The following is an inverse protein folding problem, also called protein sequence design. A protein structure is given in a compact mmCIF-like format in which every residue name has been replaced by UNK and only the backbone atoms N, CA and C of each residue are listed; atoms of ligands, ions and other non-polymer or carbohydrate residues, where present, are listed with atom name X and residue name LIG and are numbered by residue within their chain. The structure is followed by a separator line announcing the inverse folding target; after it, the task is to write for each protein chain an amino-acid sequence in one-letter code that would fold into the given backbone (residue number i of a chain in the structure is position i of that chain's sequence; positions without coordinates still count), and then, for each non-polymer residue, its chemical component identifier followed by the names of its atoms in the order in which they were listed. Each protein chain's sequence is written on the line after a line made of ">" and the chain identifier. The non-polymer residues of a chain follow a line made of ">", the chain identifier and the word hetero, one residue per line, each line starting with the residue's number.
data_IF_424930793287
#
_entry.id   IF_424930793287
#
_cell.length_a   1.000
_cell.length_b   1.000
_cell.length_c   1.000
_cell.angle_alpha   90.00
_cell.angle_beta   90.00
_cell.angle_gamma   90.00
#
_symmetry.space_group_name_H-M   'P 1'
#
loop_
_entity.id
_entity.type
_entity.pdbx_description
1 polymer ?
#
# COMPACT_ATOMS: atom_id res chain seq x y z
N UNK A 1 -18.28 15.24 -23.94
CA UNK A 1 -17.56 13.85 -23.24
C UNK A 1 -17.24 14.37 -22.07
N UNK A 2 -17.03 12.99 -21.00
CA UNK A 2 -16.85 13.85 -19.67
C UNK A 2 -15.69 13.77 -19.39
N UNK A 3 -15.37 14.78 -18.22
CA UNK A 3 -13.72 15.42 -18.42
C UNK A 3 -12.70 13.48 -17.68
N UNK A 4 -11.68 13.39 -18.07
CA UNK A 4 -10.77 12.42 -17.60
C UNK A 4 -10.24 12.75 -16.64
N UNK A 5 -9.88 12.36 -15.31
CA UNK A 5 -9.01 12.67 -13.93
C UNK A 5 -7.93 11.24 -13.70
N UNK A 6 -7.00 11.65 -13.93
CA UNK A 6 -5.69 10.20 -14.08
C UNK A 6 -5.11 10.99 -12.65
N UNK A 7 -4.06 9.64 -12.34
CA UNK A 7 -3.13 9.89 -11.06
C UNK A 7 -2.48 9.11 -11.56
N UNK A 8 -0.82 9.23 -11.64
CA UNK A 8 0.39 8.61 -11.77
C UNK A 8 0.89 8.54 -10.20
N UNK A 9 1.11 7.30 -9.33
CA UNK A 9 1.79 6.96 -8.44
C UNK A 9 2.75 6.44 -8.45
N UNK A 10 3.74 6.92 -8.03
CA UNK A 10 4.66 6.76 -8.16
C UNK A 10 5.52 5.63 -7.04
N UNK A 11 5.07 4.52 -6.76
CA UNK A 11 5.26 3.87 -5.12
C UNK A 11 6.34 3.47 -5.60
N UNK A 12 6.78 2.42 -4.56
CA UNK A 12 8.32 1.67 -3.87
C UNK A 12 8.42 0.65 -4.77
N UNK A 13 7.40 -0.39 -5.17
CA UNK A 13 7.32 -1.77 -5.68
C UNK A 13 6.85 -1.09 -6.93
N UNK A 14 6.35 -0.54 -7.45
CA UNK A 14 5.61 -0.16 -8.85
C UNK A 14 5.00 1.12 -9.05
N UNK A 15 4.77 1.63 -10.56
CA UNK A 15 4.53 2.94 -10.43
C UNK A 15 2.80 2.58 -10.95
N UNK A 16 1.87 3.05 -10.42
CA UNK A 16 0.52 2.89 -10.94
C UNK A 16 -0.22 4.14 -11.89
N UNK A 17 -0.48 3.74 -13.26
CA UNK A 17 -1.60 4.72 -13.64
C UNK A 17 -3.09 4.54 -13.51
N UNK A 18 -3.68 5.76 -12.99
CA UNK A 18 -4.97 5.54 -13.21
C UNK A 18 -5.52 6.67 -13.75
N UNK A 19 -6.49 6.00 -14.89
CA UNK A 19 -7.43 6.91 -15.01
C UNK A 19 -9.16 6.80 -15.03
N UNK A 20 -9.66 7.91 -14.47
CA UNK A 20 -11.15 7.91 -14.88
C UNK A 20 -12.25 8.81 -14.84
N UNK A 21 -13.27 8.87 -14.70
CA UNK A 21 -14.40 9.26 -15.62
C UNK A 21 -15.43 9.70 -14.09
N UNK A 22 -15.87 10.96 -13.91
CA UNK A 22 -17.06 10.77 -12.34
C UNK A 22 -17.90 11.19 -13.18
N UNK A 23 -19.10 10.17 -12.42
CA UNK A 23 -21.02 10.41 -13.02
C UNK A 23 -21.45 10.97 -11.33
N UNK A 24 -22.19 11.22 -10.97
CA UNK A 24 -22.97 11.73 -10.02
C UNK A 24 -22.06 12.00 -8.68
N UNK A 25 -20.79 12.12 -8.54
CA UNK A 25 -19.91 12.51 -7.68
C UNK A 25 -18.89 10.45 -7.58
N UNK A 26 -19.14 9.62 -8.19
CA UNK A 26 -18.76 8.31 -8.18
C UNK A 26 -17.70 7.61 -9.26
N UNK A 27 -16.78 7.52 -9.05
CA UNK A 27 -15.92 6.75 -10.17
C UNK A 27 -16.58 5.91 -11.12
N UNK A 28 -16.71 6.20 -12.29
CA UNK A 28 -17.16 5.54 -13.73
C UNK A 28 -15.85 5.26 -14.30
N UNK A 29 -16.00 4.51 -15.72
CA UNK A 29 -14.83 3.93 -16.49
C UNK A 29 -13.58 4.29 -15.78
N UNK A 30 -12.78 2.97 -15.80
CA UNK A 30 -11.48 3.19 -15.00
C UNK A 30 -10.35 2.04 -15.56
N UNK A 31 -9.64 2.93 -16.29
CA UNK A 31 -8.18 2.54 -16.78
C UNK A 31 -7.25 2.60 -15.91
N UNK A 32 -6.57 1.13 -15.83
CA UNK A 32 -5.25 0.69 -14.82
C UNK A 32 -4.04 0.45 -15.65
N UNK A 33 -2.83 1.02 -15.05
CA UNK A 33 -1.96 0.33 -16.01
C UNK A 33 -0.81 0.08 -14.53
N UNK A 34 0.16 -0.69 -14.49
CA UNK A 34 1.13 -0.82 -13.40
C UNK A 34 2.39 -1.36 -14.73
N UNK A 35 3.52 -0.55 -13.83
CA UNK A 35 4.60 -1.42 -13.97
C UNK A 35 5.51 -1.28 -12.73
N UNK A 36 6.37 -2.36 -12.64
CA UNK A 36 6.65 -3.51 -11.55
C UNK A 36 7.96 -2.51 -11.90
N UNK A 37 8.41 -1.76 -10.69
CA UNK A 37 10.28 -0.99 -11.27
C UNK A 37 10.75 -1.60 -9.69
N UNK A 38 10.05 -1.91 -8.69
CA UNK A 38 11.35 -1.98 -7.24
C UNK A 38 11.71 -1.18 -6.94
N UNK A 39 11.24 -0.30 -6.76
CA UNK A 39 11.60 1.49 -6.66
C UNK A 39 12.43 1.63 -5.29
N UNK A 40 11.70 0.97 -4.42
CA UNK A 40 12.34 0.99 -2.77
C UNK A 40 13.77 0.00 -2.28
N UNK A 41 13.55 -0.61 -3.46
CA UNK A 41 15.18 -1.27 -3.33
C UNK A 41 16.90 -0.58 -4.08
N UNK A 42 16.23 0.74 -4.84
CA UNK A 42 16.96 1.45 -5.66
C UNK A 42 17.98 2.17 -4.60
N UNK A 43 17.51 3.00 -3.67
CA UNK A 43 18.13 3.89 -2.49
C UNK A 43 19.28 3.22 -1.58
N UNK A 44 20.23 3.71 -1.90
CA UNK A 44 21.38 2.90 -0.79
C UNK A 44 21.07 3.86 0.80
N UNK A 45 21.35 3.69 1.74
CA UNK A 45 21.95 4.26 2.96
C UNK A 45 22.37 5.49 2.55
N UNK A 46 23.31 5.65 1.74
CA UNK A 46 24.12 6.91 1.47
C UNK A 46 22.50 8.02 0.76
N UNK A 47 21.95 7.72 0.44
CA UNK A 47 20.64 8.04 -0.89
C UNK A 47 20.70 7.90 -1.87
N UNK A 48 22.01 7.41 -2.52
CA UNK A 48 22.63 7.53 -3.57
C UNK A 48 21.78 6.11 -4.53
N UNK A 49 21.06 6.18 -5.55
CA UNK A 49 20.43 5.43 -6.58
C UNK A 49 21.22 4.84 -7.75
N UNK A 50 20.86 3.43 -7.38
CA UNK A 50 21.45 1.86 -7.72
C UNK A 50 21.20 2.41 -9.44
N UNK A 51 22.35 2.22 -10.51
CA UNK A 51 21.83 2.73 -11.69
C UNK A 51 20.98 1.65 -12.66
N UNK A 52 21.22 0.31 -12.32
CA UNK A 52 20.25 -1.07 -12.29
C UNK A 52 18.56 -0.21 -12.44
N UNK A 53 18.17 0.53 -10.84
CA UNK A 53 16.87 0.82 -10.74
C UNK A 53 16.61 2.25 -11.57
N UNK A 54 17.50 3.15 -11.91
CA UNK A 54 17.37 4.21 -12.29
C UNK A 54 16.93 4.27 -13.83
N UNK A 55 17.60 2.82 -14.72
CA UNK A 55 17.28 2.52 -15.66
C UNK A 55 15.87 2.15 -15.67
N UNK A 56 15.69 1.27 -15.13
CA UNK A 56 14.21 0.65 -15.70
C UNK A 56 13.33 1.84 -15.04
N UNK A 57 13.32 2.55 -14.10
CA UNK A 57 12.25 3.66 -13.43
C UNK A 57 12.17 4.10 -14.83
N UNK A 58 13.15 5.24 -15.52
CA UNK A 58 13.07 5.73 -16.79
C UNK A 58 12.37 4.85 -18.09
N UNK A 59 12.61 3.71 -18.02
CA UNK A 59 12.00 2.81 -19.04
C UNK A 59 10.46 2.55 -18.69
N UNK A 60 9.83 2.19 -17.18
CA UNK A 60 9.17 2.21 -17.19
C UNK A 60 7.79 3.69 -17.38
N UNK A 61 8.80 4.94 -16.80
CA UNK A 61 7.77 5.98 -17.42
C UNK A 61 7.93 6.01 -18.85
N UNK A 62 8.56 6.01 -20.05
CA UNK A 62 8.47 5.99 -21.09
C UNK A 62 7.38 5.22 -21.52
N UNK A 63 7.08 4.04 -21.27
CA UNK A 63 5.67 3.35 -21.87
C UNK A 63 4.72 3.61 -21.20
N UNK A 64 4.69 4.48 -20.01
CA UNK A 64 3.41 5.15 -19.49
C UNK A 64 3.38 6.28 -20.18
N UNK A 65 4.37 7.29 -20.10
CA UNK A 65 4.33 8.16 -21.17
C UNK A 65 3.62 7.96 -22.71
N UNK A 66 3.86 6.68 -23.34
CA UNK A 66 3.40 6.59 -24.32
C UNK A 66 1.48 5.99 -24.10
N UNK A 67 1.52 5.67 -22.99
CA UNK A 67 -0.62 5.65 -22.87
C UNK A 67 -1.33 6.62 -22.43
N UNK A 68 -0.26 7.30 -21.65
CA UNK A 68 -1.13 9.07 -21.62
C UNK A 68 -1.40 9.90 -22.77
N UNK A 69 -0.26 10.01 -23.81
CA UNK A 69 -0.42 10.67 -24.82
C UNK A 69 -1.15 10.00 -26.06
N UNK A 70 -1.30 8.57 -25.88
CA UNK A 70 -2.15 7.78 -26.68
C UNK A 70 -4.11 8.27 -26.05
N UNK A 71 -4.33 8.82 -25.04
CA UNK A 71 -5.67 8.80 -24.63
C UNK A 71 -5.32 10.00 -23.15
N UNK A 72 -4.83 11.23 -23.26
CA UNK A 72 -4.63 12.23 -22.42
C UNK A 72 -5.96 12.34 -21.47
N UNK A 73 -5.29 12.21 -19.80
CA UNK A 73 -6.68 12.48 -19.07
C UNK A 73 -6.46 14.19 -18.81
N UNK A 74 -7.81 14.86 -19.09
CA UNK A 74 -8.40 16.69 -18.86
C UNK A 74 -7.37 16.44 -17.78
N UNK A 75 -7.15 16.61 -16.83
CA UNK A 75 -6.39 16.65 -15.44
C UNK A 75 -5.61 15.48 -15.25
N UNK A 76 -4.20 15.76 -15.28
CA UNK A 76 -3.12 14.67 -14.38
C UNK A 76 -2.32 15.08 -13.19
N UNK A 77 -2.54 14.13 -12.18
CA UNK A 77 -1.62 14.23 -11.19
C UNK A 77 -0.71 13.40 -11.54
N UNK A 78 0.64 13.72 -10.90
CA UNK A 78 1.97 12.67 -10.52
C UNK A 78 2.33 12.73 -9.28
N UNK A 79 2.38 11.69 -8.32
CA UNK A 79 2.63 11.79 -7.57
C UNK A 79 4.06 10.88 -6.81
N UNK A 80 5.14 11.51 -6.35
CA UNK A 80 5.98 10.47 -5.71
C UNK A 80 6.12 10.75 -4.30
N UNK A 81 5.95 8.61 -3.55
CA UNK A 81 6.13 8.58 -1.85
C UNK A 81 7.24 8.68 -1.22
N UNK A 82 6.93 7.59 -0.26
CA UNK A 82 8.25 7.47 0.60
C UNK A 82 9.62 7.12 -0.46
N UNK A 83 10.16 6.59 -1.27
CA UNK A 83 11.09 5.94 -2.30
C UNK A 83 11.55 7.53 -3.03
N UNK A 84 11.04 8.08 -3.53
CA UNK A 84 11.37 9.35 -4.08
C UNK A 84 11.55 10.60 -3.08
N UNK A 85 10.91 10.69 -1.70
CA UNK A 85 11.36 11.53 -0.68
C UNK A 85 12.94 11.09 -0.13
N UNK A 86 13.48 10.00 -0.72
CA UNK A 86 14.68 9.38 0.37
C UNK A 86 16.00 9.56 -0.53
N UNK A 87 15.27 9.98 -1.89
CA UNK A 87 16.84 10.40 -3.01
C UNK A 87 17.11 11.67 -2.99
N UNK A 88 18.60 11.87 -3.01
CA UNK A 88 18.98 12.74 -2.63
C UNK A 88 19.94 13.15 -4.51
N UNK A 89 19.23 13.43 -5.76
CA UNK A 89 19.28 13.02 -6.68
C UNK A 89 18.39 13.83 -7.44
N UNK A 90 18.33 14.80 -7.89
CA UNK A 90 17.83 16.12 -8.33
C UNK A 90 17.69 16.33 -10.02
N UNK A 91 18.68 15.74 -10.30
CA UNK A 91 18.87 15.09 -11.69
C UNK A 91 18.10 14.14 -12.22
N UNK A 92 18.08 13.21 -11.77
CA UNK A 92 17.03 11.70 -11.56
C UNK A 92 15.37 12.35 -11.52
N UNK A 93 15.24 13.03 -10.51
CA UNK A 93 13.86 13.63 -10.85
C UNK A 93 13.29 14.35 -11.97
N UNK A 94 14.55 15.26 -12.13
CA UNK A 94 14.21 15.62 -13.64
C UNK A 94 14.15 15.03 -14.77
N UNK A 95 15.15 13.85 -14.85
CA UNK A 95 14.89 12.99 -16.14
C UNK A 95 13.26 11.93 -16.32
N UNK A 96 13.18 11.69 -15.19
CA UNK A 96 12.23 11.30 -15.02
C UNK A 96 10.27 12.67 -15.34
N UNK A 97 10.77 13.35 -15.01
CA UNK A 97 9.62 14.33 -15.65
C UNK A 97 9.70 14.48 -17.23
N UNK A 98 11.20 14.81 -17.28
CA UNK A 98 10.92 14.92 -18.94
C UNK A 98 11.09 13.42 -19.42
N UNK A 99 11.16 12.56 -19.21
CA UNK A 99 10.80 11.13 -19.85
C UNK A 99 8.94 11.17 -19.39
N UNK A 100 8.32 11.74 -18.80
CA UNK A 100 7.24 11.74 -18.61
C UNK A 100 6.10 12.86 -19.43
N UNK A 101 6.82 13.76 -19.37
CA UNK A 101 6.36 15.43 -19.83
C UNK A 101 5.73 15.69 -18.63
N UNK A 102 5.65 15.72 -17.70
CA UNK A 102 4.46 16.45 -16.70
C UNK A 102 5.81 16.21 -15.24
N UNK A 103 5.27 17.64 -14.04
CA UNK A 103 5.87 17.68 -13.30
C UNK A 103 4.93 16.26 -12.38
N UNK A 104 6.32 15.96 -11.16
CA UNK A 104 6.42 15.50 -10.08
C UNK A 104 6.24 16.03 -8.76
N UNK A 105 5.21 15.80 -8.44
CA UNK A 105 5.00 16.33 -6.64
C UNK A 105 5.66 15.30 -6.14
N UNK A 106 6.28 15.49 -5.20
CA UNK A 106 7.02 14.16 -4.00
C UNK A 106 6.40 15.00 -2.81
N UNK A 107 5.01 14.20 -2.07
CA UNK A 107 4.42 14.21 -1.01
C UNK A 107 4.62 14.12 0.36
N UNK A 108 4.32 14.54 1.42
CA UNK A 108 4.98 14.01 2.43
C UNK A 108 4.17 12.98 2.95
N UNK A 109 4.63 12.65 3.85
CA UNK A 109 3.97 11.64 4.84
C UNK A 109 2.39 11.77 6.16
N UNK A 110 2.68 12.83 5.80
CA UNK A 110 1.54 13.53 6.41
C UNK A 110 0.56 14.09 5.04
N UNK A 111 0.58 14.33 3.82
CA UNK A 111 0.09 14.50 2.88
C UNK A 111 -0.08 13.07 2.47
N UNK A 112 -0.04 11.90 2.24
CA UNK A 112 0.05 10.56 1.76
C UNK A 112 -0.82 10.06 3.04
N UNK A 113 -1.29 10.04 3.97
CA UNK A 113 -2.25 10.06 4.84
C UNK A 113 -3.10 10.31 4.62
N UNK A 114 -3.14 12.30 4.83
CA UNK A 114 -5.16 12.37 4.57
C UNK A 114 -5.71 11.53 2.92
N UNK A 115 -4.54 11.78 1.81
CA UNK A 115 -5.14 11.50 0.52
C UNK A 115 -5.51 9.78 1.04
N UNK A 116 -4.87 9.01 1.53
CA UNK A 116 -5.22 7.65 1.87
C UNK A 116 -6.34 7.75 2.77
N UNK A 117 -6.63 8.68 3.64
CA UNK A 117 -7.98 8.65 4.55
C UNK A 117 -8.94 9.53 3.60
N UNK A 118 -8.82 10.15 2.89
CA UNK A 118 -9.72 10.66 1.69
C UNK A 118 -10.18 9.69 0.74
N UNK A 119 -9.57 8.76 0.08
CA UNK A 119 -9.59 7.53 -0.57
C UNK A 119 -10.46 6.77 0.05
N UNK A 120 -10.23 6.66 1.47
CA UNK A 120 -11.23 5.52 1.84
C UNK A 120 -12.78 6.12 2.41
N UNK A 121 -12.73 7.30 2.81
CA UNK A 121 -13.68 7.68 3.15
C UNK A 121 -14.98 8.02 1.96
N UNK A 122 -14.30 8.32 0.86
CA UNK A 122 -14.79 8.58 -0.68
C UNK A 122 -15.53 7.66 -0.98
N UNK A 123 -15.03 6.04 -0.76
CA UNK A 123 -15.41 5.14 -1.28
C UNK A 123 -15.97 3.73 -0.76
N UNK A 124 -16.19 4.27 0.63
CA UNK A 124 -16.52 3.56 1.55
C UNK A 124 -17.97 3.54 1.98
N UNK A 125 -19.28 2.76 1.63
CA UNK A 125 -20.42 3.17 1.90
C UNK A 125 -21.04 3.43 3.45
N UNK A 126 -19.90 2.38 5.10
CA UNK A 126 -20.10 2.35 5.98
C UNK A 126 -18.80 2.44 6.58
N UNK A 127 -18.77 3.63 7.84
CA UNK A 127 -17.47 3.70 8.03
C UNK A 127 -17.96 3.67 9.62
N UNK A 128 -17.23 2.84 10.53
CA UNK A 128 -17.63 3.33 11.78
C UNK A 128 -16.89 4.21 12.57
N UNK A 129 -17.11 5.16 13.84
CA UNK A 129 -16.93 6.25 14.40
C UNK A 129 -15.70 6.05 14.67
N UNK A 130 -15.01 5.01 14.83
CA UNK A 130 -13.82 4.66 15.37
C UNK A 130 -12.73 3.64 14.46
N UNK A 131 -11.62 3.89 14.06
CA UNK A 131 -11.08 2.85 13.56
C UNK A 131 -9.39 3.15 13.02
N UNK A 132 -8.95 2.55 12.63
CA UNK A 132 -7.41 2.01 11.74
C UNK A 132 -7.64 2.16 10.62
N UNK A 133 -6.92 3.03 9.90
CA UNK A 133 -6.19 2.51 8.13
C UNK A 133 -5.37 2.34 7.84
N UNK A 134 -4.83 1.04 7.44
CA UNK A 134 -3.47 0.45 7.38
C UNK A 134 -3.27 0.69 5.80
N UNK A 135 -2.29 1.33 5.30
CA UNK A 135 -1.62 1.05 4.56
C UNK A 135 0.03 0.74 4.41
N UNK A 136 0.09 -0.64 4.09
CA UNK A 136 1.56 -1.58 4.08
C UNK A 136 2.21 -1.50 2.34
N UNK A 137 2.98 -0.61 2.49
CA UNK A 137 2.83 -0.17 0.60
C UNK A 137 4.79 -0.83 0.62
N UNK A 138 5.47 -0.85 -0.14
CA UNK A 138 7.16 -1.42 -0.40
C UNK A 138 8.08 -0.76 0.76
N UNK A 139 7.96 -0.12 1.01
CA UNK A 139 9.40 0.77 1.80
C UNK A 139 8.75 1.72 2.91
N UNK A 140 7.24 2.05 2.89
CA UNK A 140 6.93 2.73 4.26
C UNK A 140 5.51 1.94 4.38
N UNK A 141 4.81 2.21 6.03
CA UNK A 141 3.89 2.06 6.43
C UNK A 141 3.56 2.71 7.15
N UNK A 142 1.94 3.34 6.40
CA UNK A 142 1.31 4.72 7.15
C UNK A 142 0.01 3.89 8.17
N UNK A 143 0.10 4.59 8.86
CA UNK A 143 -1.35 4.29 10.15
C UNK A 143 -1.88 5.26 9.99
N UNK A 144 -3.13 5.29 10.04
CA UNK A 144 -4.43 6.33 10.13
C UNK A 144 -5.36 6.20 11.43
N UNK A 145 -5.06 6.36 12.58
CA UNK A 145 -5.67 6.59 13.44
C UNK A 145 -7.10 7.24 13.16
N UNK A 146 -8.40 7.24 13.30
CA UNK A 146 -9.78 7.90 12.83
C UNK A 146 -10.18 7.74 14.12
N UNK A 147 -10.95 9.28 15.18
CA UNK A 147 -11.55 9.17 16.08
C UNK A 147 -12.78 10.06 15.96
N UNK A 148 -14.26 10.19 16.08
CA UNK A 148 -14.91 10.36 15.98
C UNK A 148 -15.23 11.32 13.93
N UNK A 149 -15.10 10.17 13.47
CA UNK A 149 -15.34 10.42 11.85
C UNK A 149 -13.91 11.04 11.90
N UNK A 150 -12.93 11.96 11.99
CA UNK A 150 -11.78 12.66 12.36
C UNK A 150 -10.59 12.02 12.29
N UNK A 151 -9.82 12.77 11.49
CA UNK A 151 -8.30 11.83 12.07
C UNK A 151 -7.52 12.16 13.05
N UNK A 152 -7.09 11.10 13.85
CA UNK A 152 -6.99 11.93 15.03
C UNK A 152 -5.15 11.69 15.19
N UNK A 153 -4.40 10.84 14.27
CA UNK A 153 -3.34 10.92 14.05
C UNK A 153 -2.94 9.90 13.17
N UNK A 154 -1.66 10.65 12.50
CA UNK A 154 -0.80 9.70 11.42
C UNK A 154 0.20 9.77 11.28
N UNK A 155 0.76 8.12 11.34
CA UNK A 155 2.18 7.67 11.49
C UNK A 155 2.93 7.11 10.22
N UNK A 156 3.94 7.19 10.11
CA UNK A 156 4.88 6.37 8.85
C UNK A 156 5.83 6.13 9.09
N UNK A 157 5.63 4.93 9.02
CA UNK A 157 7.22 4.27 9.63
C UNK A 157 8.16 3.70 8.25
N UNK A 158 9.11 4.24 8.25
CA UNK A 158 10.09 3.51 6.60
C UNK A 158 10.52 2.19 6.69
N UNK A 159 9.41 1.48 6.83
CA UNK A 159 9.33 0.11 7.02
C UNK A 159 8.43 -0.58 5.87
N UNK A 160 8.64 -0.95 5.07
CA UNK A 160 7.52 -1.88 3.73
C UNK A 160 7.72 -3.08 3.51
N UNK A 161 6.55 -4.29 2.87
CA UNK A 161 7.06 -5.07 2.60
C UNK A 161 7.89 -5.36 1.38
N UNK A 162 8.41 -4.51 1.03
CA UNK A 162 10.14 -4.67 -0.17
C UNK A 162 10.89 -4.67 0.66
N UNK A 163 11.09 -3.74 1.57
CA UNK A 163 12.50 -3.61 2.31
C UNK A 163 12.48 -4.37 3.81
N UNK A 164 11.44 -4.57 4.43
CA UNK A 164 11.50 -5.75 5.24
C UNK A 164 11.83 -7.24 4.38
N UNK A 165 11.42 -7.74 3.40
CA UNK A 165 11.53 -8.72 2.65
C UNK A 165 13.67 -8.80 2.19
N UNK A 166 13.86 -7.78 1.97
CA UNK A 166 15.25 -7.24 1.63
C UNK A 166 16.20 -7.89 3.16
N UNK A 167 15.37 -7.69 4.19
CA UNK A 167 16.11 -7.22 5.43
C UNK A 167 16.12 -8.87 6.13
N UNK A 168 15.35 -9.80 5.69
CA UNK A 168 14.60 -11.19 6.63
C UNK A 168 14.02 -12.29 5.73
N UNK A 169 13.85 -12.19 4.49
CA UNK A 169 13.10 -12.94 4.10
C UNK A 169 13.96 -12.88 2.32
N UNK A 170 15.08 -13.10 2.44
CA UNK A 170 15.93 -13.20 0.73
C UNK A 170 15.64 -14.33 0.10
N UNK A 171 15.61 -15.75 1.28
CA UNK A 171 16.17 -16.98 1.24
C UNK A 171 14.41 -17.50 1.55
N UNK A 172 13.67 -17.88 1.33
CA UNK A 172 12.57 -18.66 1.00
C UNK A 172 11.92 -18.85 2.77
N UNK A 173 12.63 -17.63 3.65
CA UNK A 173 11.70 -17.47 4.89
C UNK A 173 11.57 -18.54 6.06
N UNK A 174 12.38 -18.64 6.42
CA UNK A 174 12.19 -19.47 7.91
C UNK A 174 11.56 -19.34 8.44
N UNK A 175 11.00 -19.53 9.85
CA UNK A 175 10.13 -19.52 11.03
C UNK A 175 11.57 -18.65 11.86
N UNK A 176 12.59 -19.32 11.78
CA UNK A 176 13.35 -18.28 12.43
C UNK A 176 13.15 -16.41 11.89
N UNK A 177 13.34 -16.43 10.61
CA UNK A 177 13.32 -15.01 10.26
C UNK A 177 11.96 -14.56 10.54
N UNK A 178 10.94 -15.23 10.72
CA UNK A 178 9.90 -14.82 11.04
C UNK A 178 9.54 -14.61 12.24
N UNK A 179 9.88 -14.79 13.55
CA UNK A 179 9.57 -14.57 14.80
C UNK A 179 11.30 -13.09 14.50
N UNK A 180 12.38 -13.37 14.16
CA UNK A 180 12.95 -11.98 14.00
C UNK A 180 12.48 -10.68 13.50
N UNK A 181 11.79 -10.94 12.74
CA UNK A 181 10.98 -9.79 12.03
C UNK A 181 10.17 -9.43 12.74
N UNK A 182 9.40 -10.29 13.76
CA UNK A 182 8.56 -9.92 14.61
C UNK A 182 8.59 -9.17 15.46
N UNK A 183 10.09 -9.30 16.19
CA UNK A 183 10.97 -8.65 17.15
C UNK A 183 11.35 -7.33 16.82
N UNK A 184 11.42 -7.80 15.66
CA UNK A 184 12.53 -6.05 14.91
C UNK A 184 11.25 -5.18 14.46
N UNK A 185 10.39 -5.90 13.92
CA UNK A 185 9.01 -4.90 14.09
C UNK A 185 8.19 -4.36 15.31
N UNK A 186 8.25 -4.89 16.41
CA UNK A 186 7.90 -4.54 17.32
C UNK A 186 8.98 -3.21 18.24
N UNK A 187 10.11 -3.28 18.09
CA UNK A 187 10.76 -1.81 17.92
C UNK A 187 10.60 -0.67 17.36
N UNK A 188 10.15 -1.23 15.90
CA UNK A 188 10.42 -0.08 14.71
C UNK A 188 8.64 0.29 15.29
N UNK A 189 7.78 -0.32 15.70
CA UNK A 189 6.41 0.07 15.55
C UNK A 189 5.95 0.59 17.27
N UNK A 190 6.97 0.83 18.25
CA UNK A 190 6.79 1.01 19.23
C UNK A 190 6.21 2.15 19.92
N UNK A 191 6.22 3.45 18.60
CA UNK A 191 5.31 4.39 18.99
C UNK A 191 3.37 3.59 19.12
N UNK A 192 3.23 3.06 18.50
CA UNK A 192 1.90 2.11 18.80
C UNK A 192 1.28 1.98 19.89
N UNK A 193 2.09 1.84 20.81
CA UNK A 193 1.56 1.48 22.04
C UNK A 193 1.14 2.76 23.01
N UNK A 194 1.75 3.70 22.69
CA UNK A 194 0.91 5.27 22.80
C UNK A 194 -0.07 5.20 22.33
N UNK A 195 -0.29 5.29 20.82
CA UNK A 195 -1.13 5.34 20.03
C UNK A 195 -2.60 4.22 20.91
N UNK A 196 -2.27 3.34 21.31
CA UNK A 196 -3.19 2.20 21.62
C UNK A 196 -3.77 2.80 22.97
N UNK A 197 -2.94 3.46 23.79
CA UNK A 197 -3.19 4.04 25.18
C UNK A 197 -4.16 5.07 24.79
N UNK A 198 -4.10 5.74 23.80
CA UNK A 198 -5.22 7.29 23.11
C UNK A 198 -6.42 6.79 23.25
N UNK A 199 -6.42 5.27 22.87
CA UNK A 199 -7.60 4.79 22.47
C UNK A 199 -8.61 3.86 23.57
N UNK A 200 -7.51 3.71 24.37
CA UNK A 200 -8.29 3.19 25.67
C UNK A 200 -9.41 3.45 25.92
N UNK A 201 -9.83 4.10 26.14
CA UNK A 201 -11.53 4.63 26.53
C UNK A 201 -12.45 4.57 25.61
N UNK A 202 -12.18 4.06 24.00
CA UNK A 202 -12.55 3.40 23.34
C UNK A 202 -12.89 1.74 23.23
N UNK A 203 -12.88 0.96 24.13
CA UNK A 203 -12.50 -0.14 24.79
C UNK A 203 -13.36 -0.74 25.57
N UNK A 204 -14.75 0.35 25.54
CA UNK A 204 -15.94 -0.32 26.55
C UNK A 204 -16.79 -0.83 26.08
N UNK A 205 -17.35 -0.37 24.48
CA UNK A 205 -18.02 -0.72 23.84
C UNK A 205 -18.14 -0.88 22.49
N UNK A 206 -16.83 -1.36 21.84
CA UNK A 206 -16.40 -1.50 20.47
C UNK A 206 -15.25 -2.32 20.31
N UNK A 207 -15.55 -3.83 19.43
CA UNK A 207 -14.58 -4.23 18.51
C UNK A 207 -13.42 -3.02 17.69
N UNK A 208 -12.48 -3.48 17.98
CA UNK A 208 -11.44 -2.40 17.02
C UNK A 208 -11.03 -3.14 15.89
N UNK A 209 -11.64 -2.30 14.84
CA UNK A 209 -11.55 -2.11 13.53
C UNK A 209 -10.70 -1.74 12.73
N UNK A 210 -10.31 -2.05 11.53
CA UNK A 210 -8.98 -1.30 10.53
C UNK A 210 -9.65 -2.00 9.47
N UNK A 211 -9.30 -0.56 8.04
CA UNK A 211 -9.52 -1.21 7.02
C UNK A 211 -7.68 -0.92 6.04
N UNK A 212 -7.20 -2.18 5.73
CA UNK A 212 -6.38 -2.32 5.09
C UNK A 212 -6.88 -2.09 3.39
N UNK A 213 -5.83 -0.89 3.10
CA UNK A 213 -5.65 0.06 1.54
C UNK A 213 -4.74 -0.81 0.80
N UNK A 214 -3.65 -1.65 0.86
CA UNK A 214 -2.74 -1.93 0.28
C UNK A 214 -3.10 -3.43 -0.24
N UNK A 215 -2.02 -3.68 -1.48
CA UNK A 215 -1.62 -4.61 -2.04
C UNK A 215 -1.27 -6.00 -1.25
N UNK A 216 -1.02 -5.89 -0.68
CA UNK A 216 -0.39 -6.96 0.72
C UNK A 216 -1.82 -7.63 1.32
N UNK A 217 -2.84 -6.40 2.00
CA UNK A 217 -4.70 -6.78 1.99
C UNK A 217 -5.31 -7.21 1.26
N UNK A 218 -5.00 -7.19 -0.03
CA UNK A 218 -5.68 -7.65 -1.56
C UNK A 218 -5.00 -8.74 -1.26
N UNK A 219 -3.73 -9.24 -0.58
CA UNK A 219 -3.31 -10.76 -1.41
C UNK A 219 -3.48 -11.60 -0.65
N UNK A 220 -3.47 -11.33 1.04
CA UNK A 220 -4.43 -12.13 2.08
C UNK A 220 -5.50 -12.25 1.68
N UNK A 221 -6.59 -11.55 1.14
CA UNK A 221 -7.77 -11.91 1.27
C UNK A 221 -8.04 -12.92 -0.28
N UNK A 222 -7.22 -13.02 -1.36
CA UNK A 222 -7.66 -13.73 -2.05
C UNK A 222 -6.94 -15.01 -1.86
N UNK A 223 -5.47 -15.06 -1.04
CA UNK A 223 -5.06 -15.95 -0.58
C UNK A 223 -5.76 -17.31 0.32
N UNK A 224 -6.70 -16.15 1.39
CA UNK A 224 -7.84 -16.90 2.11
C UNK A 224 -8.82 -17.44 1.22
N UNK A 225 -9.84 -16.98 0.55
CA UNK A 225 -10.41 -17.35 -0.41
C UNK A 225 -10.39 -18.32 -1.12
N UNK A 226 -8.73 -18.11 -1.52
CA UNK A 226 -8.48 -19.71 -2.57
C UNK A 226 -8.34 -20.67 -2.01
N UNK A 227 -7.94 -20.64 -0.81
CA UNK A 227 -7.80 -22.10 0.24
C UNK A 227 -9.49 -22.34 0.96
N UNK A 228 -10.37 -21.55 0.62
CA UNK A 228 -12.22 -21.90 0.80
C UNK A 228 -12.43 -21.50 1.82
N UNK A 229 -11.66 -20.21 2.53
CA UNK A 229 -12.50 -19.62 3.58
C UNK A 229 -13.16 -18.56 2.71
N UNK A 230 -14.16 -18.23 3.39
CA UNK A 230 -15.75 -16.76 2.83
C UNK A 230 -14.91 -16.05 3.73
N UNK A 231 -13.91 -15.05 2.91
CA UNK A 231 -13.48 -14.03 3.95
C UNK A 231 -14.54 -12.41 3.88
N UNK A 232 -15.69 -12.27 3.10
CA UNK A 232 -16.15 -11.67 2.39
C UNK A 232 -15.49 -10.34 2.80
N UNK A 233 -14.45 -10.15 2.48
CA UNK A 233 -13.58 -8.82 2.54
C UNK A 233 -12.91 -8.29 4.12
N UNK A 234 -13.02 -9.57 4.69
CA UNK A 234 -12.41 -8.81 6.06
C UNK A 234 -11.83 -10.40 6.74
N UNK A 235 -10.87 -10.20 7.82
CA UNK A 235 -10.30 -11.43 7.69
C UNK A 235 -9.79 -11.08 9.84
N UNK A 236 -9.38 -11.98 10.26
CA UNK A 236 -8.69 -11.83 11.82
C UNK A 236 -7.00 -11.57 12.07
N UNK A 237 -6.75 -11.92 13.76
CA UNK A 237 -5.65 -12.32 13.30
C UNK A 237 -5.18 -13.80 13.48
N UNK A 238 -6.07 -14.52 13.74
CA UNK A 238 -6.00 -16.03 13.50
C UNK A 238 -5.74 -16.37 12.03
N UNK A 239 -6.59 -15.52 10.96
CA UNK A 239 -6.22 -15.71 9.45
C UNK A 239 -5.17 -15.66 8.77
N UNK A 240 -4.55 -14.79 9.59
CA UNK A 240 -3.08 -13.80 9.72
C UNK A 240 -2.27 -15.27 9.85
N UNK A 241 -2.29 -15.62 10.86
CA UNK A 241 -1.31 -16.69 11.60
C UNK A 241 -1.53 -18.26 10.74
N UNK A 242 -2.86 -18.61 9.76
CA UNK A 242 -3.36 -19.43 9.51
C UNK A 242 -2.27 -18.95 8.68
N UNK A 243 -2.43 -18.26 7.59
CA UNK A 243 -1.53 -17.60 6.24
C UNK A 243 0.10 -17.68 6.19
N UNK A 244 0.69 -16.97 7.57
CA UNK A 244 2.22 -16.92 8.06
C UNK A 244 2.59 -18.59 7.47
N UNK A 245 1.99 -19.20 8.64
CA UNK A 245 2.01 -20.59 8.65
C UNK A 245 2.18 -21.54 7.78
N UNK A 246 1.21 -21.52 6.63
CA UNK A 246 1.06 -22.24 4.95
C UNK A 246 2.38 -21.56 4.46
N UNK A 247 2.23 -20.24 4.30
CA UNK A 247 3.68 -19.51 3.46
C UNK A 247 5.04 -19.39 3.93
N UNK A 248 5.52 -20.01 5.52
CA UNK A 248 6.60 -20.80 5.94
C UNK A 248 6.86 -22.03 5.55
N UNK A 249 6.06 -22.62 5.10
CA UNK A 249 6.08 -24.15 4.86
C UNK A 249 5.74 -24.02 3.29
N UNK A 250 5.61 -23.04 2.89
CA UNK A 250 5.43 -23.17 1.19
C UNK A 250 6.33 -23.94 0.14
N UNK A 251 7.59 -24.34 0.49
CA UNK A 251 8.43 -25.53 0.35
C UNK A 251 7.62 -26.71 0.58
N UNK A 252 7.35 -27.16 1.44
CA UNK A 252 6.37 -28.30 2.15
C UNK A 252 4.80 -28.87 1.44
N UNK A 253 4.44 -27.57 1.01
CA UNK A 253 2.89 -27.69 0.50
C UNK A 253 2.43 -28.75 -0.79
N UNK A 254 1.43 -29.00 -0.87
CA UNK A 254 1.26 -29.54 -2.20
C UNK A 254 1.38 -28.82 -3.59
N UNK A 255 1.48 -29.85 -4.36
CA UNK A 255 1.33 -28.66 -5.77
C UNK A 255 0.12 -28.39 -5.88
N UNK A 256 -0.89 -29.00 -5.39
CA UNK A 256 -2.37 -28.47 -6.12
C UNK A 256 -2.57 -27.11 -5.07
N UNK A 257 -1.75 -26.98 -3.72
CA UNK A 257 -1.29 -25.96 -3.10
C UNK A 257 -0.69 -24.31 -3.29
N UNK A 258 0.35 -25.15 -3.85
CA UNK A 258 1.55 -24.02 -5.01
C UNK A 258 0.89 -23.20 -6.01
N UNK A 259 0.56 -24.04 -6.67
CA UNK A 259 -0.42 -23.82 -8.28
C UNK A 259 -1.79 -22.90 -7.81
N UNK A 260 -2.40 -23.18 -6.01
CA UNK A 260 -3.18 -22.13 -6.32
C UNK A 260 -3.03 -20.56 -5.73
N UNK A 261 -2.29 -20.71 -4.80
CA UNK A 261 -1.56 -19.63 -4.86
C UNK A 261 -0.82 -18.75 -5.78
N UNK A 262 -0.24 -19.16 -6.90
CA UNK A 262 0.77 -19.00 -7.81
C UNK A 262 -0.80 -18.23 -8.62
N UNK A 263 -1.65 -18.80 -9.28
CA UNK A 263 -2.88 -18.75 -9.97
C UNK A 263 -3.51 -17.35 -9.15
N UNK A 264 -3.17 -17.25 -8.13
CA UNK A 264 -3.94 -16.40 -7.32
C UNK A 264 -3.53 -14.83 -7.08
N UNK A 265 -2.14 -15.48 -6.52
CA UNK A 265 -1.43 -13.90 -6.64
C UNK A 265 -0.20 -13.54 -7.77
N UNK A 266 0.12 -12.37 -8.04
CA UNK A 266 1.40 -12.22 -8.58
C UNK A 266 2.39 -12.39 -7.87
N UNK A 267 3.06 -13.08 -8.32
CA UNK A 267 4.65 -13.85 -8.56
C UNK A 267 5.56 -12.41 -7.59
N UNK A 268 5.45 -11.48 -7.68
CA UNK A 268 6.40 -10.49 -7.75
C UNK A 268 5.78 -9.87 -6.31
N UNK A 269 4.45 -10.38 -5.68
CA UNK A 269 3.59 -9.93 -4.65
C UNK A 269 3.70 -10.74 -3.77
N UNK A 270 4.07 -12.49 -4.25
CA UNK A 270 4.24 -13.65 -3.41
C UNK A 270 5.58 -13.80 -2.93
N UNK A 271 6.38 -13.10 -3.34
CA UNK A 271 7.98 -13.38 -2.72
C UNK A 271 8.19 -12.14 -1.69
N UNK A 272 7.56 -11.38 -1.21
CA UNK A 272 7.52 -10.32 -0.29
C UNK A 272 6.20 -10.82 0.31
N UNK A 273 5.28 -11.63 -0.31
CA UNK A 273 3.81 -11.98 0.95
C UNK A 273 4.13 -12.09 2.81
N UNK A 274 5.24 -13.02 2.90
CA UNK A 274 5.04 -13.15 4.31
C UNK A 274 6.27 -11.92 5.19
N UNK A 275 6.99 -11.06 4.36
CA UNK A 275 7.00 -9.57 4.95
C UNK A 275 6.16 -8.62 4.98
N UNK A 276 5.14 -8.61 4.69
CA UNK A 276 3.36 -8.10 4.24
C UNK A 276 3.13 -8.47 5.34
N UNK A 277 2.67 -9.71 6.00
CA UNK A 277 2.26 -10.54 7.06
C UNK A 277 2.68 -10.46 7.70
N UNK A 278 3.90 -10.32 8.36
CA UNK A 278 5.10 -9.76 9.38
C UNK A 278 4.47 -8.53 9.66
N UNK A 279 4.94 -7.18 9.04
CA UNK A 279 4.27 -6.21 9.09
C UNK A 279 3.00 -6.04 9.65
N UNK A 280 1.71 -6.59 9.15
CA UNK A 280 0.47 -6.47 9.38
C UNK A 280 -0.14 -7.39 10.79
N UNK A 281 1.12 -8.78 10.68
CA UNK A 281 0.19 -9.14 12.31
C UNK A 281 1.01 -8.59 13.47
N UNK A 282 2.39 -7.79 13.42
CA UNK A 282 2.61 -6.99 14.39
C UNK A 282 2.18 -5.93 14.32
N UNK A 283 1.88 -5.65 13.55
CA UNK A 283 0.61 -3.70 13.94
C UNK A 283 -0.63 -4.74 14.91
N UNK A 284 -1.60 -5.36 14.03
CA UNK A 284 -2.77 -6.14 14.71
C UNK A 284 -2.52 -6.17 16.09
N UNK A 285 -1.33 -7.02 16.57
CA UNK A 285 -1.29 -7.14 17.93
C UNK A 285 -0.82 -6.24 18.46
N UNK A 286 -0.29 -5.08 18.43
CA UNK A 286 -0.32 -3.81 19.15
C UNK A 286 -1.54 -3.31 19.59
N UNK A 287 -1.91 -3.09 18.62
CA UNK A 287 -3.14 -2.21 18.04
C UNK A 287 -4.37 -3.11 19.13
N UNK A 288 -4.08 -4.13 18.68
CA UNK A 288 -5.47 -4.87 19.59
C UNK A 288 -6.72 -5.05 18.91
N UNK A 289 -6.34 -5.12 17.02
CA UNK A 289 -7.59 -4.93 15.94
C UNK A 289 -7.65 -6.32 15.81
N UNK A 290 -9.36 -6.32 15.88
CA UNK A 290 -10.01 -7.66 16.05
C UNK A 290 -10.43 -7.73 14.59
N UNK A 291 -10.39 -6.90 13.78
CA UNK A 291 -10.69 -7.41 12.35
C UNK A 291 -10.32 -6.56 11.49
N UNK A 292 -10.11 -6.80 9.99
CA UNK A 292 -9.16 -6.00 9.30
C UNK A 292 -10.10 -6.21 7.64
N UNK A 293 -10.96 -4.90 7.32
CA UNK A 293 -11.52 -5.08 6.39
C UNK A 293 -10.83 -4.89 4.94
N UNK A 294 -11.34 -4.57 3.88
CA UNK A 294 -10.28 -4.06 2.60
C UNK A 294 -11.12 -3.00 2.16
N UNK A 295 -10.18 -2.07 2.34
CA UNK A 295 -10.86 -0.65 1.90
C UNK A 295 -11.17 -0.87 -0.06
N UNK A 296 -12.39 -0.18 0.14
CA UNK A 296 -12.35 0.02 -2.11
C UNK A 296 -11.51 1.19 -2.39
N UNK A 297 -10.95 1.95 -1.72
CA UNK A 297 -10.12 3.06 -2.27
C UNK A 297 -8.83 3.32 -1.65
N UNK A 298 -7.88 4.06 -1.52
CA UNK A 298 -6.91 4.29 -1.11
C UNK A 298 -6.05 5.41 -1.45
N UNK A 299 -4.98 5.70 -1.65
CA UNK A 299 -3.98 7.10 -2.22
C UNK A 299 -3.96 7.70 -3.27
N UNK A 300 -4.29 6.65 -4.17
CA UNK A 300 -4.83 7.03 -5.47
C UNK A 300 -6.25 7.41 -5.45
N UNK A 301 -7.24 6.57 -5.43
CA UNK A 301 -8.28 7.35 -5.55
C UNK A 301 -8.58 8.83 -4.37
N UNK A 302 -7.98 8.92 -3.10
CA UNK A 302 -8.00 10.69 -2.67
C UNK A 302 -7.59 11.40 -3.34
N UNK A 303 -6.52 11.55 -4.61
CA UNK A 303 -5.85 12.06 -4.98
C UNK A 303 -6.93 12.24 -6.31
N UNK A 304 -7.30 11.31 -6.87
CA UNK A 304 -8.68 11.35 -7.36
C UNK A 304 -10.25 12.30 -7.54
N UNK A 305 -10.29 12.12 -6.30
CA UNK A 305 -11.07 12.74 -5.84
C UNK A 305 -10.96 13.94 -5.45
N UNK A 306 -9.67 14.45 -5.00
CA UNK A 306 -9.21 15.64 -4.89
C UNK A 306 -9.03 16.82 -5.54
N UNK A 307 -8.64 16.03 -6.80
CA UNK A 307 -8.76 16.64 -8.38
C UNK A 307 -9.84 17.34 -8.67
N UNK A 308 -10.69 15.81 -8.68
CA UNK A 308 -12.67 16.10 -9.02
C UNK A 308 -13.41 17.25 -8.20
N UNK A 309 -12.90 17.57 -6.75
CA UNK A 309 -13.76 18.62 -6.11
C UNK A 309 -12.88 19.71 -6.49
N UNK A 310 -11.43 20.18 -6.59
CA UNK A 310 -10.91 21.38 -7.00
C UNK A 310 -11.99 22.22 -8.03
N UNK A 311 -11.88 21.34 -9.18
CA UNK A 311 -12.27 21.36 -10.45
C UNK A 311 -13.95 21.82 -10.37
N UNK A 312 -14.75 21.58 -9.59
CA UNK A 312 -16.21 21.66 -9.24
C UNK A 312 -16.56 22.80 -7.92
N UNK A 313 -15.27 24.15 -7.76
CA UNK A 313 -15.39 24.69 -7.48
C UNK A 313 -15.02 26.02 -7.73
#
# INVERSE_FOLDING_TARGET
>A
MRDKYGVLDLGSNSFHLKIVEFKDQKIVNNFKHKEFVKFGLAVKNSGELKNKYRKKSIEALSRISKIIKKDPPNYLKVIGTNSLRNINDNNFLKDMENTLGSSIEVISSDQEGKLIYDGVINTTKILPKNYYILDIGGSSTEIISVKNSLINKILSFNIGSLTLNDKFFLTNGSIKDWYESIIYLSDVFSELHELRRDNIDLKKSENFFAFGTSGTVKAVIRSLDSFGYKTENTYSLEDLDYLAHVLINYENLYDKEKKLLKNTIDINRLNIMLSGLSILQTITIILEINTIAKANGALREGVLYNLFQNKNI
#
